data_IF_167809562702
#
_entry.id   IF_167809562702
#
_cell.length_a   1.000
_cell.length_b   1.000
_cell.length_c   1.000
_cell.angle_alpha   90.00
_cell.angle_beta   90.00
_cell.angle_gamma   90.00
#
_symmetry.space_group_name_H-M   'P 1'
#
loop_
_entity.id
_entity.type
_entity.pdbx_description
1 polymer ?
#
# COMPACT_ATOMS: atom_id res chain seq x y z
N UNK A 1 1.58 -16.52 -16.21
CA UNK A 1 2.70 -17.70 -16.17
C UNK A 1 2.52 -16.50 -14.78
N UNK A 2 3.40 -15.28 -14.16
CA UNK A 2 3.72 -15.00 -12.91
C UNK A 2 3.05 -15.22 -11.85
N UNK A 3 1.56 -14.54 -12.18
CA UNK A 3 0.29 -14.79 -11.49
C UNK A 3 0.33 -16.20 -10.78
N UNK A 4 0.08 -17.32 -11.72
CA UNK A 4 0.00 -18.70 -11.78
C UNK A 4 1.07 -19.37 -10.82
N UNK A 5 2.75 -19.16 -10.92
CA UNK A 5 3.40 -19.20 -10.05
C UNK A 5 3.28 -18.21 -8.81
N UNK A 6 3.32 -17.31 -8.60
CA UNK A 6 2.37 -16.58 -7.23
C UNK A 6 1.59 -17.76 -6.44
N UNK A 7 0.62 -17.94 -7.37
CA UNK A 7 -0.26 -19.11 -6.47
C UNK A 7 0.05 -19.99 -6.19
N UNK A 8 0.86 -20.70 -6.85
CA UNK A 8 1.26 -22.31 -6.60
C UNK A 8 2.29 -21.71 -5.83
N UNK A 9 2.94 -20.96 -5.63
CA UNK A 9 3.77 -20.87 -4.07
C UNK A 9 3.96 -19.86 -3.49
N UNK A 10 3.10 -19.67 -2.26
CA UNK A 10 2.67 -18.82 -1.75
C UNK A 10 3.62 -18.35 -0.77
N UNK A 11 4.53 -19.22 -0.36
CA UNK A 11 6.00 -18.37 0.24
C UNK A 11 6.76 -17.02 -0.78
N UNK A 12 6.58 -17.33 -1.85
CA UNK A 12 7.23 -16.36 -2.88
C UNK A 12 6.30 -14.77 -2.86
N UNK A 13 6.96 -13.86 -2.28
CA UNK A 13 6.39 -12.41 -2.19
C UNK A 13 7.21 -11.83 -3.55
N UNK A 14 5.85 -10.09 -3.08
CA UNK A 14 6.27 -9.19 -4.16
C UNK A 14 7.00 -9.60 -5.11
N UNK A 15 6.36 -10.65 -6.13
CA UNK A 15 6.99 -10.73 -7.28
C UNK A 15 5.86 -10.50 -7.98
N UNK A 16 4.74 -9.54 -7.81
CA UNK A 16 3.68 -9.15 -8.61
C UNK A 16 2.81 -7.91 -8.09
N UNK A 17 2.16 -7.01 -8.76
CA UNK A 17 1.46 -6.28 -8.48
C UNK A 17 0.01 -6.41 -8.46
N UNK A 18 -0.41 -6.81 -7.90
CA UNK A 18 -2.18 -7.21 -7.93
C UNK A 18 -2.35 -5.70 -8.39
N UNK A 19 -2.66 -4.44 -7.78
CA UNK A 19 -3.21 -3.36 -8.01
C UNK A 19 -3.08 -2.84 -9.84
N UNK A 20 -1.56 -2.81 -9.85
CA UNK A 20 -1.39 -2.64 -11.10
C UNK A 20 -1.35 -3.86 -12.21
N UNK A 21 -1.63 -4.82 -11.82
CA UNK A 21 -2.00 -5.92 -12.62
C UNK A 21 -0.18 -6.57 -13.76
N UNK A 22 0.30 -6.44 -12.89
CA UNK A 22 1.84 -6.16 -13.08
C UNK A 22 2.89 -7.15 -12.61
N UNK A 23 3.42 -7.76 -13.61
CA UNK A 23 4.96 -8.75 -12.65
C UNK A 23 6.09 -7.57 -12.21
N UNK A 24 6.43 -8.11 -11.39
CA UNK A 24 7.26 -7.16 -10.74
C UNK A 24 8.99 -8.25 -10.87
N UNK A 25 9.34 -9.00 -11.23
CA UNK A 25 10.03 -9.86 -11.23
C UNK A 25 11.11 -9.94 -12.75
N UNK A 26 10.74 -9.45 -13.80
CA UNK A 26 11.27 -8.26 -14.56
C UNK A 26 12.32 -7.47 -14.29
N UNK A 27 13.48 -6.91 -14.56
CA UNK A 27 13.80 -5.90 -14.10
C UNK A 27 13.57 -4.80 -14.93
N UNK A 28 13.73 -3.82 -14.59
CA UNK A 28 12.85 -2.26 -15.55
C UNK A 28 13.60 -1.56 -16.12
N UNK A 29 14.90 -1.89 -16.26
CA UNK A 29 16.19 -1.18 -17.11
C UNK A 29 17.15 -2.56 -17.87
N UNK A 30 17.53 -2.51 -18.66
CA UNK A 30 18.29 -3.53 -19.15
C UNK A 30 19.66 -3.68 -18.18
N UNK A 31 19.57 -5.25 -18.16
CA UNK A 31 20.92 -6.02 -17.34
C UNK A 31 20.43 -7.45 -17.67
N UNK A 32 21.45 -8.15 -17.83
CA UNK A 32 22.11 -9.55 -17.95
C UNK A 32 20.64 -10.50 -17.30
N UNK A 33 20.29 -9.83 -15.89
CA UNK A 33 19.11 -10.68 -14.91
C UNK A 33 17.87 -10.87 -15.77
N UNK A 34 17.62 -11.79 -16.09
CA UNK A 34 16.14 -12.24 -17.02
C UNK A 34 14.62 -11.51 -15.71
N UNK A 35 15.13 -12.76 -15.02
CA UNK A 35 14.20 -12.12 -13.81
C UNK A 35 14.68 -12.11 -12.47
N UNK A 36 13.93 -11.84 -10.89
CA UNK A 36 14.61 -12.40 -9.78
C UNK A 36 12.95 -12.95 -9.19
N UNK A 37 13.10 -14.05 -8.93
CA UNK A 37 11.87 -14.22 -7.62
C UNK A 37 12.39 -14.32 -6.45
N UNK A 38 11.27 -13.60 -5.20
CA UNK A 38 11.37 -13.61 -4.21
C UNK A 38 10.72 -14.12 -3.36
N UNK A 39 10.93 -14.83 -2.33
CA UNK A 39 10.57 -15.80 -1.51
C UNK A 39 11.06 -15.92 0.19
N UNK A 40 10.57 -16.49 1.29
CA UNK A 40 11.01 -16.82 2.73
C UNK A 40 11.32 -18.00 2.74
N UNK A 41 11.54 -18.95 2.02
CA UNK A 41 12.72 -20.20 1.42
C UNK A 41 13.09 -20.09 0.58
N UNK A 42 14.61 -20.81 0.49
CA UNK A 42 15.15 -21.09 -0.23
C UNK A 42 14.24 -22.11 -1.61
N UNK A 43 13.95 -23.09 -1.20
CA UNK A 43 13.40 -24.16 -1.94
C UNK A 43 12.30 -23.99 -2.69
N UNK A 44 11.49 -22.79 -2.09
CA UNK A 44 10.60 -22.41 -3.11
C UNK A 44 10.70 -21.43 -3.93
N UNK A 45 11.58 -20.51 -3.85
CA UNK A 45 12.36 -19.51 -5.07
C UNK A 45 12.81 -20.67 -6.01
N UNK A 46 13.39 -21.78 -5.71
CA UNK A 46 13.61 -22.63 -6.30
C UNK A 46 13.07 -23.26 -7.50
N UNK A 47 11.79 -24.09 -6.80
CA UNK A 47 10.80 -24.20 -7.07
C UNK A 47 10.18 -23.38 -8.30
N UNK A 48 9.60 -22.41 -7.91
CA UNK A 48 9.49 -21.26 -8.33
C UNK A 48 10.12 -20.70 -9.94
N UNK A 49 11.07 -20.77 -9.71
CA UNK A 49 12.72 -20.78 -10.72
C UNK A 49 11.78 -21.95 -11.89
N UNK A 50 12.55 -23.07 -11.39
CA UNK A 50 11.62 -24.34 -11.78
C UNK A 50 10.93 -24.25 -13.28
N UNK A 51 9.69 -24.20 -12.52
CA UNK A 51 8.18 -24.24 -12.77
C UNK A 51 8.62 -22.53 -14.15
N UNK A 52 8.99 -21.69 -14.02
CA UNK A 52 8.94 -20.36 -14.86
C UNK A 52 9.93 -20.92 -16.36
N UNK A 53 10.89 -22.01 -15.20
CA UNK A 53 11.67 -22.33 -17.10
C UNK A 53 10.84 -23.44 -18.00
N UNK A 54 10.15 -24.26 -16.92
CA UNK A 54 9.33 -25.39 -17.87
C UNK A 54 8.55 -24.52 -18.13
N UNK A 55 7.58 -23.86 -18.10
CA UNK A 55 6.56 -22.81 -18.88
C UNK A 55 7.00 -21.37 -19.70
N UNK A 56 8.34 -20.99 -19.55
CA UNK A 56 8.39 -19.45 -19.86
C UNK A 56 9.31 -20.44 -21.50
N UNK A 57 9.01 -19.13 -22.53
CA UNK A 57 9.81 -19.43 -23.60
C UNK A 57 11.06 -18.96 -23.39
N UNK A 58 11.19 -18.25 -22.61
CA UNK A 58 12.87 -17.36 -22.73
C UNK A 58 13.22 -18.11 -21.49
N UNK A 59 14.92 -18.58 -21.84
CA UNK A 59 15.54 -19.53 -20.62
C UNK A 59 16.48 -18.74 -20.07
N UNK A 60 16.85 -18.77 -18.81
CA UNK A 60 17.91 -18.47 -18.35
C UNK A 60 19.45 -19.27 -18.50
N UNK A 61 20.23 -18.79 -19.12
CA UNK A 61 21.37 -19.80 -18.88
C UNK A 61 22.33 -19.86 -17.59
N UNK A 62 21.54 -19.53 -16.61
CA UNK A 62 21.76 -20.11 -14.90
C UNK A 62 20.93 -19.01 -13.70
N UNK A 63 20.95 -19.75 -12.33
CA UNK A 63 20.00 -18.87 -11.62
C UNK A 63 21.52 -19.03 -9.94
N UNK A 64 21.08 -18.56 -9.47
CA UNK A 64 21.59 -18.22 -8.15
C UNK A 64 20.72 -17.94 -7.12
N UNK A 65 20.34 -18.45 -6.16
CA UNK A 65 19.98 -18.52 -4.58
C UNK A 65 20.77 -17.86 -4.16
N UNK A 66 20.10 -16.59 -3.16
CA UNK A 66 20.98 -16.04 -1.87
C UNK A 66 20.04 -15.55 -0.75
N UNK A 67 20.38 -14.78 -0.12
CA UNK A 67 19.77 -14.60 0.91
C UNK A 67 20.35 -12.77 0.70
N UNK A 68 19.15 -11.78 1.63
CA UNK A 68 18.97 -10.53 1.19
C UNK A 68 18.29 -9.89 2.33
N UNK A 69 18.86 -8.38 2.53
CA UNK A 69 17.85 -7.85 3.37
C UNK A 69 17.10 -7.33 2.69
N UNK A 70 16.22 -7.05 1.69
CA UNK A 70 15.40 -6.80 0.73
C UNK A 70 13.57 -7.47 2.06
N UNK A 71 13.07 -6.37 1.86
CA UNK A 71 11.92 -6.85 2.95
C UNK A 71 12.13 -7.09 4.22
N UNK A 72 12.84 -6.61 4.98
CA UNK A 72 13.49 -6.69 6.29
C UNK A 72 12.60 -5.77 7.02
N UNK A 73 13.06 -4.74 6.59
CA UNK A 73 12.60 -3.37 7.32
C UNK A 73 13.72 -3.12 8.26
N UNK A 74 14.97 -3.18 8.19
CA UNK A 74 16.11 -3.00 8.77
C UNK A 74 16.62 -1.39 8.68
N UNK A 75 15.81 -0.42 7.34
CA UNK A 75 16.13 0.83 7.08
C UNK A 75 15.04 1.26 8.44
N UNK A 76 14.17 1.08 9.07
CA UNK A 76 13.03 1.43 9.78
C UNK A 76 13.39 1.05 11.20
N UNK A 77 13.17 2.57 12.21
CA UNK A 77 13.31 2.47 13.10
C UNK A 77 12.14 1.62 14.45
N UNK A 78 11.75 2.40 15.08
CA UNK A 78 10.28 1.48 15.90
C UNK A 78 9.17 2.87 15.59
N UNK A 79 8.35 2.12 15.76
CA UNK A 79 6.76 2.77 15.16
C UNK A 79 6.74 4.39 15.92
N UNK A 80 6.58 5.46 15.12
CA UNK A 80 6.31 6.36 15.67
C UNK A 80 5.07 6.60 15.97
N UNK A 81 4.47 7.62 16.64
CA UNK A 81 2.91 8.06 16.82
C UNK A 81 2.64 9.72 17.18
N UNK A 82 1.34 10.31 17.16
CA UNK A 82 1.28 11.74 17.32
C UNK A 82 -0.04 12.28 17.27
N UNK A 83 -0.37 13.20 17.28
CA UNK A 83 -1.72 13.59 16.77
C UNK A 83 -1.55 14.50 15.69
N UNK A 84 -2.36 14.38 14.77
CA UNK A 84 -2.94 15.12 13.53
C UNK A 84 -2.88 16.72 13.91
N UNK A 85 -2.61 17.57 13.79
CA UNK A 85 -1.89 19.43 13.90
C UNK A 85 -2.25 19.74 12.36
N UNK A 86 -2.68 19.55 11.59
CA UNK A 86 -2.97 19.58 10.00
C UNK A 86 -2.51 19.13 9.14
N UNK A 87 -3.64 19.12 8.06
CA UNK A 87 -3.14 17.97 7.08
C UNK A 87 -3.24 19.47 5.50
N UNK A 88 -2.41 18.96 4.44
CA UNK A 88 -2.72 19.89 3.06
C UNK A 88 -2.31 18.69 2.17
N UNK A 89 -2.94 18.96 1.32
CA UNK A 89 -3.06 18.40 0.07
C UNK A 89 -2.03 19.52 -1.25
N UNK A 90 -1.11 18.65 -1.52
CA UNK A 90 0.13 19.19 -2.40
C UNK A 90 -0.59 18.96 -3.96
N UNK A 91 -0.12 20.21 -4.83
CA UNK A 91 -0.33 19.51 -6.52
C UNK A 91 0.78 17.89 -6.59
N UNK A 92 -0.27 17.07 -7.57
CA UNK A 92 0.19 15.99 -7.55
C UNK A 92 -0.50 15.31 -7.09
N UNK A 93 -1.11 15.79 -5.78
CA UNK A 93 -2.20 14.75 -5.02
C UNK A 93 -1.20 13.61 -3.73
N UNK A 94 0.12 14.39 -3.46
CA UNK A 94 0.95 14.22 -2.38
C UNK A 94 0.15 14.82 -0.95
N UNK A 95 0.49 14.51 0.35
CA UNK A 95 -0.44 14.48 1.22
C UNK A 95 0.82 14.83 2.46
N UNK A 96 0.79 16.44 2.72
CA UNK A 96 1.64 16.55 4.21
C UNK A 96 0.08 16.70 5.38
N UNK A 97 1.26 16.30 6.14
CA UNK A 97 0.55 15.83 7.68
C UNK A 97 1.43 16.44 8.37
N UNK A 98 1.04 17.08 9.45
CA UNK A 98 2.02 17.83 10.43
C UNK A 98 1.62 16.86 12.04
N UNK A 99 2.30 16.80 12.35
CA UNK A 99 2.20 16.35 13.65
C UNK A 99 3.48 16.64 15.19
N UNK A 100 3.77 17.97 14.57
CA UNK A 100 5.01 18.89 15.31
C UNK A 100 5.86 18.77 14.63
N UNK A 101 6.15 17.67 13.63
CA UNK A 101 6.73 17.42 12.49
C UNK A 101 5.85 17.22 11.31
N UNK A 102 6.87 17.40 9.95
CA UNK A 102 6.21 17.30 8.62
C UNK A 102 6.18 15.45 7.93
N UNK A 103 5.24 14.79 8.16
CA UNK A 103 4.95 13.54 7.58
C UNK A 103 4.48 13.86 6.21
N UNK A 104 4.97 13.34 4.43
CA UNK A 104 4.77 12.88 3.44
C UNK A 104 4.42 11.92 3.10
N UNK A 105 3.11 11.97 2.71
CA UNK A 105 2.30 10.74 2.23
C UNK A 105 2.68 10.78 0.48
N UNK A 106 3.32 10.44 0.31
CA UNK A 106 3.16 10.40 -1.80
C UNK A 106 2.06 9.84 -2.56
N UNK A 107 1.39 10.47 -3.60
CA UNK A 107 0.58 10.25 -4.50
C UNK A 107 0.52 8.32 -5.18
N UNK A 108 1.61 8.29 -4.77
CA UNK A 108 2.13 7.04 -5.55
C UNK A 108 1.85 5.75 -4.51
N UNK A 109 1.62 6.10 -3.22
CA UNK A 109 1.80 5.17 -1.69
C UNK A 109 0.04 4.95 -1.88
N UNK A 110 -0.70 4.83 -2.63
CA UNK A 110 -1.68 4.03 -3.17
C UNK A 110 -2.76 4.62 -1.87
N UNK A 111 -3.36 3.25 -0.89
CA UNK A 111 -3.13 3.32 0.11
C UNK A 111 -2.90 3.80 1.52
N UNK A 112 -1.84 4.34 1.61
CA UNK A 112 -1.39 5.40 2.94
C UNK A 112 -1.63 6.94 2.32
N UNK A 113 -1.83 6.94 1.26
CA UNK A 113 -1.87 8.51 0.71
C UNK A 113 -3.74 8.33 0.44
N UNK A 114 -4.18 7.60 0.32
CA UNK A 114 -5.82 6.96 0.63
C UNK A 114 -5.81 7.56 2.09
N UNK A 115 -5.53 6.89 3.24
CA UNK A 115 -5.63 7.53 4.23
C UNK A 115 -4.90 8.66 5.10
N UNK A 116 -4.19 9.50 4.09
CA UNK A 116 -3.55 10.61 4.50
C UNK A 116 -4.38 11.51 4.01
N UNK A 117 -5.10 11.56 3.30
CA UNK A 117 -5.73 12.63 2.49
C UNK A 117 -7.35 12.38 3.26
N UNK A 118 -7.77 11.75 4.40
CA UNK A 118 -8.74 11.62 5.43
C UNK A 118 -8.72 11.93 6.51
N UNK A 119 -6.90 12.10 6.90
CA UNK A 119 -6.86 12.42 8.02
C UNK A 119 -7.46 14.28 8.22
N UNK A 120 -7.32 14.10 9.78
CA UNK A 120 -8.17 16.02 10.05
C UNK A 120 -7.09 15.79 11.14
N UNK A 121 -7.07 17.57 11.73
CA UNK A 121 -6.86 18.02 13.02
C UNK A 121 -7.73 17.08 13.93
N UNK A 122 -6.64 16.27 15.46
CA UNK A 122 -6.97 15.72 16.12
C UNK A 122 -7.24 14.47 16.19
N UNK A 123 -6.93 13.39 14.76
CA UNK A 123 -6.60 12.04 14.70
C UNK A 123 -5.23 11.95 15.07
N UNK A 124 -5.21 10.47 16.14
CA UNK A 124 -4.01 10.08 17.07
C UNK A 124 -3.63 8.60 15.60
N UNK A 125 -2.76 8.92 14.77
CA UNK A 125 -1.92 8.53 14.17
C UNK A 125 -0.61 7.36 14.54
N UNK A 126 0.03 6.01 14.13
CA UNK A 126 1.18 5.60 14.20
C UNK A 126 1.40 5.66 12.86
N UNK A 127 2.94 5.35 12.42
CA UNK A 127 3.61 5.25 10.77
C UNK A 127 4.88 4.94 11.44
N UNK A 128 5.20 4.52 10.08
CA UNK A 128 6.63 4.00 10.17
C UNK A 128 7.12 4.40 8.35
N UNK A 129 8.32 5.59 8.78
CA UNK A 129 8.72 6.52 7.89
C UNK A 129 10.45 6.40 7.79
N UNK A 130 10.81 7.14 6.92
CA UNK A 130 11.97 7.15 6.71
C UNK A 130 12.14 8.91 6.56
N UNK A 131 13.31 9.69 7.50
CA UNK A 131 13.67 10.97 7.52
C UNK A 131 13.85 11.35 6.11
N UNK A 132 14.21 12.46 5.49
CA UNK A 132 15.03 13.06 4.37
C UNK A 132 15.85 13.97 5.45
N UNK A 133 17.13 14.95 4.27
CA UNK A 133 18.03 15.40 4.86
C UNK A 133 16.81 17.37 4.98
N UNK A 134 15.89 17.20 5.22
CA UNK A 134 15.14 18.05 5.39
C UNK A 134 14.08 18.24 6.75
N UNK A 135 14.66 17.15 7.57
CA UNK A 135 14.11 16.52 8.34
C UNK A 135 12.58 15.96 8.32
N UNK A 136 11.69 15.61 7.27
CA UNK A 136 10.44 15.33 6.84
C UNK A 136 10.42 13.75 6.83
N UNK A 137 9.41 13.28 6.71
CA UNK A 137 9.18 11.80 7.04
C UNK A 137 8.82 11.45 5.82
N UNK A 138 9.31 10.07 5.08
CA UNK A 138 8.87 10.03 4.32
C UNK A 138 7.83 8.37 4.44
N UNK A 139 6.42 8.79 4.55
CA UNK A 139 5.79 7.51 5.01
C UNK A 139 5.82 6.22 4.32
N UNK A 140 5.84 5.33 4.91
CA UNK A 140 6.10 4.08 3.85
C UNK A 140 4.78 2.82 4.93
N UNK A 141 4.55 3.19 6.42
CA UNK A 141 3.24 2.93 6.88
C UNK A 141 2.75 3.77 7.25
N UNK A 142 1.08 3.96 7.37
CA UNK A 142 0.01 4.52 8.65
C UNK A 142 -1.11 3.88 8.96
N UNK A 143 -1.18 4.46 9.98
CA UNK A 143 -2.81 3.47 10.66
C UNK A 143 -3.14 4.79 10.94
N UNK A 144 -4.70 4.76 11.08
CA UNK A 144 -5.24 5.43 12.58
C UNK A 144 -5.86 5.12 13.25
N UNK A 145 -5.29 5.65 14.70
CA UNK A 145 -5.42 4.70 16.39
C UNK A 145 -7.12 4.86 16.25
N UNK A 146 -7.41 6.04 16.06
CA UNK A 146 -8.77 6.22 16.46
C UNK A 146 -9.52 7.31 15.50
N UNK A 147 -10.77 7.02 14.78
CA UNK A 147 -11.13 7.40 13.56
C UNK A 147 -12.34 7.27 13.34
N UNK A 148 -13.33 8.46 13.93
CA UNK A 148 -14.94 8.37 13.53
C UNK A 148 -14.64 9.72 12.94
N UNK A 149 -15.62 9.23 11.64
CA UNK A 149 -15.75 10.62 10.45
C UNK A 149 -17.53 10.88 11.02
N UNK A 150 -17.75 11.78 11.38
CA UNK A 150 -19.00 12.41 11.34
C UNK A 150 -19.57 12.96 10.41
N UNK A 151 -20.16 13.02 9.51
CA UNK A 151 -21.62 14.45 8.58
C UNK A 151 -20.60 13.60 7.50
N UNK A 152 -20.71 12.30 7.10
CA UNK A 152 -20.29 11.85 5.74
C UNK A 152 -21.84 11.62 5.06
N UNK A 153 -21.62 11.37 3.98
CA UNK A 153 -22.48 10.57 3.05
C UNK A 153 -22.55 9.54 3.71
N UNK A 154 -23.95 8.73 3.66
CA UNK A 154 -23.87 7.30 3.18
C UNK A 154 -23.48 6.41 2.14
N UNK A 155 -23.13 5.23 2.75
CA UNK A 155 -22.74 4.46 0.94
C UNK A 155 -23.75 3.95 0.48
N UNK A 156 -23.99 3.53 -0.87
CA UNK A 156 -25.09 2.51 -1.62
C UNK A 156 -24.44 1.10 -1.53
N UNK A 157 -25.46 0.29 -1.40
CA UNK A 157 -25.32 -1.37 -1.45
C UNK A 157 -24.04 -1.54 -2.63
N UNK A 158 -24.30 -0.80 -3.38
CA UNK A 158 -22.98 -0.39 -4.53
C UNK A 158 -21.58 -0.24 -3.84
N UNK A 159 -21.41 0.13 -3.23
CA UNK A 159 -20.02 0.71 -2.79
C UNK A 159 -20.03 1.62 -2.51
N UNK A 160 -20.38 2.45 -3.88
CA UNK A 160 -20.19 4.12 -3.99
C UNK A 160 -20.49 4.71 -2.93
N UNK A 161 -19.81 5.81 -2.67
CA UNK A 161 -20.71 6.93 -1.51
C UNK A 161 -21.83 7.84 -2.59
N UNK A 162 -22.76 8.01 -2.04
CA UNK A 162 -23.89 9.29 -2.30
C UNK A 162 -23.24 10.39 -2.41
N UNK A 163 -24.17 11.43 -3.59
CA UNK A 163 -23.71 12.63 -3.99
C UNK A 163 -24.94 13.51 -3.93
N UNK A 164 -24.69 14.77 -3.33
CA UNK A 164 -25.87 15.64 -3.28
C UNK A 164 -26.10 16.04 -4.50
N UNK A 165 -27.37 16.05 -5.16
CA UNK A 165 -27.83 16.42 -6.18
C UNK A 165 -28.43 18.15 -6.48
N UNK A 166 -28.61 19.06 -5.30
CA UNK A 166 -28.73 20.37 -5.10
C UNK A 166 -28.84 19.97 -3.83
N UNK A 167 -29.36 21.60 -3.46
CA UNK A 167 -30.08 21.96 -2.21
C UNK A 167 -31.69 21.40 -1.57
N UNK A 168 -31.86 20.77 -0.59
CA UNK A 168 -32.78 20.19 -0.35
C UNK A 168 -33.08 19.05 -1.50
N UNK A 169 -32.58 18.26 -1.97
CA UNK A 169 -32.84 17.43 -2.73
C UNK A 169 -32.16 16.21 -2.25
N UNK A 170 -33.06 14.21 -2.93
CA UNK A 170 -32.40 13.44 -2.28
C UNK A 170 -30.90 13.56 -2.91
N UNK A 171 -30.21 12.40 -2.15
CA UNK A 171 -28.46 11.75 -2.44
C UNK A 171 -28.57 10.82 -3.75
N UNK A 172 -27.98 10.99 -4.55
CA UNK A 172 -27.91 9.64 -5.49
C UNK A 172 -26.63 8.96 -5.96
N UNK A 173 -26.84 8.22 -6.25
CA UNK A 173 -25.59 7.63 -6.21
C UNK A 173 -25.04 7.69 -7.71
N UNK A 174 -23.58 7.56 -7.57
CA UNK A 174 -23.06 7.81 -9.38
C UNK A 174 -23.02 6.99 -9.87
N UNK A 175 -22.84 5.38 -9.67
CA UNK A 175 -22.87 4.08 -9.75
C UNK A 175 -23.64 3.76 -10.61
N UNK A 176 -25.14 3.61 -9.63
CA UNK A 176 -26.38 2.79 -9.76
C UNK A 176 -27.61 3.59 -10.05
N UNK A 177 -27.22 4.89 -9.68
CA UNK A 177 -28.39 5.67 -9.34
C UNK A 177 -29.62 6.18 -8.55
N UNK A 178 -29.44 5.04 -7.83
CA UNK A 178 -30.17 4.93 -6.63
C UNK A 178 -30.15 6.18 -5.89
N UNK A 179 -31.12 6.98 -5.44
CA UNK A 179 -31.78 7.56 -4.40
C UNK A 179 -31.56 7.41 -2.94
N UNK A 180 -31.82 8.46 -2.18
CA UNK A 180 -31.56 8.60 -1.18
C UNK A 180 -31.92 9.28 -0.26
N UNK A 181 -32.38 9.69 1.11
CA UNK A 181 -32.81 10.62 1.88
C UNK A 181 -31.39 11.64 2.63
N UNK A 182 -31.88 13.31 2.09
CA UNK A 182 -30.32 13.71 2.37
C UNK A 182 -30.18 14.21 3.49
N UNK A 183 -29.23 12.98 4.25
CA UNK A 183 -28.37 12.49 5.48
C UNK A 183 -27.38 12.47 5.71
N UNK A 184 -27.09 12.75 6.82
CA UNK A 184 -25.49 12.29 7.55
C UNK A 184 -25.31 11.25 8.16
N UNK A 185 -24.50 10.55 8.26
CA UNK A 185 -23.87 9.36 9.11
C UNK A 185 -22.41 9.51 9.53
N UNK A 186 -22.02 8.72 10.68
CA UNK A 186 -21.03 8.62 11.23
C UNK A 186 -20.43 7.23 10.84
N UNK A 187 -19.06 7.50 10.10
CA UNK A 187 -18.51 6.84 9.70
C UNK A 187 -17.11 6.45 10.59
N UNK A 188 -17.27 5.09 10.86
CA UNK A 188 -15.43 4.64 11.77
C UNK A 188 -14.68 4.29 10.60
N UNK A 189 -13.44 4.64 10.53
CA UNK A 189 -12.34 4.66 9.71
C UNK A 189 -11.59 3.45 9.96
N UNK A 190 -11.34 2.42 9.14
CA UNK A 190 -10.33 1.22 9.56
C UNK A 190 -8.99 1.69 10.51
N UNK A 191 -8.86 0.82 11.71
CA UNK A 191 -7.65 0.97 12.13
C UNK A 191 -6.30 0.23 11.90
N UNK A 192 -6.58 -0.55 10.44
CA UNK A 192 -5.71 -0.99 10.09
C UNK A 192 -4.42 -0.70 9.58
N UNK A 193 -3.29 -1.16 9.41
CA UNK A 193 -1.84 -0.25 9.03
C UNK A 193 -2.39 -0.66 7.39
N UNK A 194 -1.61 0.53 6.47
CA UNK A 194 -1.71 1.09 5.44
C UNK A 194 -0.36 0.83 4.90
N UNK A 195 -0.30 0.16 3.38
CA UNK A 195 1.03 0.11 3.14
C UNK A 195 0.97 0.60 1.57
N UNK A 196 2.27 0.85 0.76
CA UNK A 196 2.26 1.20 -0.85
C UNK A 196 1.94 -0.17 -1.16
N UNK A 197 1.50 0.10 -2.47
CA UNK A 197 1.46 -0.91 -3.22
C UNK A 197 2.56 -1.31 -3.76
N UNK A 198 3.00 -2.85 -3.86
CA UNK A 198 4.21 -3.73 -3.95
C UNK A 198 4.92 -2.59 -5.56
N UNK A 199 4.18 -2.12 -6.15
CA UNK A 199 5.48 -1.45 -7.31
C UNK A 199 5.83 0.02 -6.67
N UNK A 200 5.33 0.18 -5.34
CA UNK A 200 5.87 1.70 -4.95
C UNK A 200 6.46 1.41 -3.25
N UNK A 201 6.87 0.27 -3.18
CA UNK A 201 7.58 0.03 -2.14
C UNK A 201 9.10 0.53 -2.03
N UNK A 202 9.53 0.87 -1.02
CA UNK A 202 11.06 0.46 -0.81
C UNK A 202 11.64 -1.13 -0.61
N UNK A 203 12.55 -1.58 -1.78
CA UNK A 203 13.00 -2.67 -1.37
C UNK A 203 13.27 -3.34 -0.25
N UNK A 204 13.75 -2.59 1.08
CA UNK A 204 13.97 -2.94 2.04
C UNK A 204 12.69 -2.95 3.25
N UNK A 205 11.61 -2.57 2.45
CA UNK A 205 10.51 -2.42 3.49
C UNK A 205 9.42 -3.78 3.04
N UNK A 206 9.08 -4.32 4.59
CA UNK A 206 8.64 -5.86 4.85
C UNK A 206 7.25 -5.59 4.61
N UNK A 207 6.75 -6.39 3.72
CA UNK A 207 4.85 -6.24 3.35
C UNK A 207 4.38 -7.14 4.62
N UNK A 208 3.14 -6.01 5.04
CA UNK A 208 2.20 -6.42 5.90
C UNK A 208 1.85 -7.58 6.31
N UNK A 209 1.93 -8.57 5.03
CA UNK A 209 1.17 -9.93 5.12
C UNK A 209 2.59 -10.72 5.93
N UNK A 210 4.10 -10.18 6.10
CA UNK A 210 4.94 -11.04 6.82
C UNK A 210 5.38 -10.26 7.92
N UNK A 211 4.29 -9.26 8.68
CA UNK A 211 4.62 -8.99 9.70
C UNK A 211 4.32 -10.04 10.40
N UNK A 212 4.96 -10.10 11.10
CA UNK A 212 5.29 -11.08 12.95
C UNK A 212 5.67 -12.64 12.37
N UNK A 213 6.02 -12.89 10.79
CA UNK A 213 7.19 -14.05 10.42
C UNK A 213 7.90 -14.15 10.98
N UNK A 214 9.05 -14.80 11.55
CA UNK A 214 10.14 -14.71 12.28
C UNK A 214 11.22 -14.59 10.59
N UNK A 215 11.96 -13.89 10.46
CA UNK A 215 13.29 -14.66 9.02
C UNK A 215 13.92 -15.61 9.76
N UNK A 216 13.52 -16.78 8.66
CA UNK A 216 14.53 -18.12 8.61
C UNK A 216 15.43 -18.00 8.37
#
# INVERSE_FOLDING_TARGET
LVIEMSNRYPSTILNRDPNARRSLIAPRTPCPVLYGIRGESRQDVLDAHEFLQEQGAEKSSGHRAHRTNQATDDHLSSVSSGVVSNTRTMKGGHVEINVGHTLLAFSQGGDVNSLAQKLTPGDQIEWYGLQDLDGNIHLERLRLIVGERNKVRPRCGCGSRFKSQGTNQPLRCPSCGLEHDNLWVTEILSSEWREPSPSYRRHLAKPLSRMGKSEV
#
